data_IF_577552344296
#
_entry.id   IF_577552344296
#
_cell.length_a   1.000
_cell.length_b   1.000
_cell.length_c   1.000
_cell.angle_alpha   90.00
_cell.angle_beta   90.00
_cell.angle_gamma   90.00
#
_symmetry.space_group_name_H-M   'P 1'
#
loop_
_entity.id
_entity.type
_entity.pdbx_description
1 polymer ?
#
# COMPACT_ATOMS: atom_id res chain seq x y z
N UNK A 1 -7.76 2.39 -5.82
CA UNK A 1 -7.57 2.62 -7.19
C UNK A 1 -6.19 3.76 -7.39
N UNK A 2 -5.39 3.62 -8.06
CA UNK A 2 -4.64 4.68 -8.25
C UNK A 2 -4.39 5.34 -9.94
N UNK A 3 -5.15 4.20 -10.86
CA UNK A 3 -4.76 4.99 -12.10
C UNK A 3 -5.66 5.76 -12.55
N UNK A 4 -6.89 5.94 -12.77
CA UNK A 4 -8.65 6.71 -12.51
C UNK A 4 -8.48 7.69 -12.09
N UNK A 5 -7.84 8.51 -11.23
CA UNK A 5 -8.41 9.17 -10.12
C UNK A 5 -7.00 10.56 -10.41
N UNK A 6 -7.65 12.26 -10.56
CA UNK A 6 -6.66 13.10 -10.93
C UNK A 6 -5.75 13.60 -9.97
N UNK A 7 -6.44 12.95 -8.58
CA UNK A 7 -5.06 12.77 -7.01
C UNK A 7 -5.43 11.77 -7.08
N UNK A 8 -4.01 10.95 -6.67
CA UNK A 8 -3.43 9.90 -5.86
C UNK A 8 -3.35 9.96 -4.86
N UNK A 9 -3.79 9.79 -3.26
CA UNK A 9 -3.05 9.64 -2.44
C UNK A 9 -2.76 8.40 -1.99
N UNK A 10 -1.53 7.69 -1.49
CA UNK A 10 -1.06 6.40 -0.87
C UNK A 10 -0.97 6.33 0.04
N UNK A 11 -1.67 5.64 1.06
CA UNK A 11 -1.63 5.28 2.51
C UNK A 11 -0.94 4.16 2.56
N UNK A 12 0.30 4.41 3.00
CA UNK A 12 1.29 2.66 3.02
C UNK A 12 2.04 2.55 4.83
N UNK A 13 2.51 1.38 5.10
CA UNK A 13 2.71 0.92 6.53
C UNK A 13 4.34 1.54 6.49
N UNK A 14 4.86 1.67 5.39
CA UNK A 14 6.19 2.17 5.12
C UNK A 14 7.00 2.91 4.17
N UNK A 15 7.86 3.75 4.42
CA UNK A 15 8.44 4.41 3.36
C UNK A 15 9.82 4.12 3.52
N UNK A 16 10.07 3.85 2.47
CA UNK A 16 11.43 3.27 2.25
C UNK A 16 12.61 4.34 0.94
N UNK A 17 14.06 4.61 1.21
CA UNK A 17 14.68 5.21 0.44
C UNK A 17 14.93 5.03 -1.28
N UNK A 18 14.87 6.08 -1.76
CA UNK A 18 14.70 5.13 -3.43
C UNK A 18 15.79 4.53 -3.79
N UNK A 19 15.61 3.68 -4.34
CA UNK A 19 16.29 2.36 -4.99
C UNK A 19 16.19 0.93 -4.14
N UNK A 20 16.00 1.10 -2.84
CA UNK A 20 15.52 0.05 -1.83
C UNK A 20 14.87 -1.02 -2.38
N UNK A 21 13.43 -0.70 -2.89
CA UNK A 21 12.66 -1.43 -4.08
C UNK A 21 13.22 -1.92 -5.49
N UNK A 22 13.51 -3.12 -5.24
CA UNK A 22 13.67 -3.69 -6.76
C UNK A 22 12.74 -3.17 -7.83
N UNK A 23 12.80 -2.61 -9.14
CA UNK A 23 12.31 -2.22 -9.89
C UNK A 23 11.03 -3.11 -10.41
N UNK A 24 11.37 -4.48 -10.70
CA UNK A 24 10.90 -5.40 -10.70
C UNK A 24 9.49 -6.14 -9.80
N UNK A 25 9.68 -5.29 -8.50
CA UNK A 25 8.97 -5.78 -7.67
C UNK A 25 7.90 -4.82 -7.49
N UNK A 26 8.13 -3.91 -8.40
CA UNK A 26 7.00 -2.02 -8.26
C UNK A 26 5.54 -2.90 -8.75
N UNK A 27 4.61 -2.82 -7.61
CA UNK A 27 3.11 -3.32 -8.56
C UNK A 27 2.51 -2.16 -9.03
N UNK A 28 2.74 -1.13 -7.90
CA UNK A 28 1.90 0.46 -9.09
C UNK A 28 3.14 1.45 -9.35
N UNK A 29 3.59 1.98 -10.25
CA UNK A 29 4.70 2.77 -10.33
C UNK A 29 4.47 4.50 -10.02
N UNK A 30 5.27 4.83 -9.22
CA UNK A 30 4.98 5.88 -9.06
C UNK A 30 4.28 7.19 -9.63
N UNK A 31 4.09 6.39 -11.12
CA UNK A 31 3.19 7.86 -11.84
C UNK A 31 2.11 7.89 -11.60
N UNK A 32 1.31 7.02 -10.96
CA UNK A 32 -0.07 7.14 -10.64
C UNK A 32 -0.07 7.77 -8.85
N UNK A 33 0.96 7.81 -8.57
CA UNK A 33 0.58 8.37 -6.95
C UNK A 33 1.56 9.65 -6.71
N UNK A 34 0.31 10.70 -6.19
CA UNK A 34 0.75 12.14 -6.16
C UNK A 34 1.21 12.14 -4.47
N UNK A 35 0.76 11.43 -3.66
CA UNK A 35 1.16 12.20 -2.27
C UNK A 35 1.02 11.12 -1.43
N UNK A 36 1.94 10.63 -0.64
CA UNK A 36 2.03 9.45 -0.05
C UNK A 36 2.02 9.90 1.42
N UNK A 37 1.57 8.79 2.77
CA UNK A 37 1.03 8.83 3.75
C UNK A 37 1.74 7.50 4.80
N UNK A 38 2.44 7.83 6.12
CA UNK A 38 2.52 6.69 6.59
C UNK A 38 1.26 6.30 7.42
N UNK A 39 0.80 5.39 7.62
CA UNK A 39 -0.46 5.66 8.56
C UNK A 39 0.54 4.49 10.00
N UNK A 40 0.46 5.22 11.09
CA UNK A 40 0.77 4.37 12.40
C UNK A 40 0.65 3.59 12.94
N UNK A 41 -0.83 3.42 12.34
CA UNK A 41 -1.76 1.99 13.41
C UNK A 41 -2.97 1.69 12.68
N UNK A 42 -2.52 1.04 11.44
CA UNK A 42 -3.69 0.03 11.04
C UNK A 42 -4.14 -0.57 12.40
N UNK A 43 -5.45 -0.85 11.78
CA UNK A 43 -6.75 -1.79 12.45
C UNK A 43 -6.48 -2.98 12.43
N UNK A 44 -6.33 -3.29 10.89
CA UNK A 44 -6.45 -4.76 10.09
C UNK A 44 -7.73 -5.82 10.75
N UNK A 45 -8.97 -4.98 10.65
CA UNK A 45 -9.92 -5.67 10.99
C UNK A 45 -10.14 -7.37 10.66
N UNK A 46 -10.42 -8.50 10.76
CA UNK A 46 -11.09 -9.33 10.01
C UNK A 46 -12.79 -9.59 10.20
N UNK A 47 -13.63 -9.10 9.41
CA UNK A 47 -14.91 -9.44 9.24
C UNK A 47 -15.13 -10.70 9.84
N UNK A 48 -14.09 -11.62 9.19
CA UNK A 48 -14.90 -13.14 9.35
C UNK A 48 -13.75 -14.13 9.38
N UNK A 49 -13.31 -14.20 10.83
CA UNK A 49 -12.22 -15.56 10.97
C UNK A 49 -12.65 -16.58 10.89
N UNK A 50 -12.15 -17.10 9.56
CA UNK A 50 -12.60 -18.66 9.32
C UNK A 50 -11.19 -19.51 9.56
N UNK A 51 -11.44 -20.37 10.23
CA UNK A 51 -9.94 -21.18 10.81
C UNK A 51 -10.70 -22.79 10.32
N UNK A 52 -9.32 -23.57 10.13
CA UNK A 52 -9.85 -24.96 9.83
C UNK A 52 -10.04 -25.68 11.20
N UNK A 53 -10.80 -26.84 10.70
CA UNK A 53 -10.65 -27.71 12.33
C UNK A 53 -9.56 -28.47 12.73
N UNK A 54 -9.31 -28.42 13.64
CA UNK A 54 -7.83 -29.21 14.15
C UNK A 54 -7.97 -30.73 13.88
#
# INVERSE_FOLDING_TARGET
>A
MAGAAKVTVCEVEEIVEVGELNPDDIHTPNIFVQRLIVGEKYEKRIEQLTTRAK
#
